data_IF_681716166331
#
_entry.id   IF_681716166331
#
_cell.length_a   1.000
_cell.length_b   1.000
_cell.length_c   1.000
_cell.angle_alpha   90.00
_cell.angle_beta   90.00
_cell.angle_gamma   90.00
#
_symmetry.space_group_name_H-M   'P 1'
#
loop_
_entity.id
_entity.type
_entity.pdbx_description
1 polymer ?
#
# COMPACT_ATOMS: atom_id res chain seq x y z
N UNK A 1 29.72 -86.38 16.06
CA UNK A 1 29.75 -86.49 17.52
C UNK A 1 30.15 -84.97 18.18
N UNK A 2 29.23 -84.35 19.27
CA UNK A 2 29.35 -83.26 19.74
C UNK A 2 29.56 -82.33 19.49
N UNK A 3 28.59 -81.16 18.99
CA UNK A 3 28.04 -80.21 19.45
C UNK A 3 29.50 -79.35 20.78
N UNK A 4 28.82 -78.05 21.47
CA UNK A 4 28.19 -76.67 20.89
C UNK A 4 29.36 -75.90 21.39
N UNK A 5 28.41 -74.56 21.07
CA UNK A 5 28.21 -73.25 21.56
C UNK A 5 29.22 -72.26 22.29
N UNK A 6 29.31 -71.34 22.37
CA UNK A 6 28.24 -69.61 22.00
C UNK A 6 28.70 -68.54 21.36
N UNK A 7 27.92 -67.68 21.50
CA UNK A 7 27.82 -66.60 21.60
C UNK A 7 28.07 -65.11 20.14
N UNK A 8 27.34 -64.51 19.95
CA UNK A 8 26.14 -64.13 20.82
C UNK A 8 25.20 -63.45 19.39
N UNK A 9 23.95 -63.45 20.17
CA UNK A 9 22.39 -63.05 19.59
C UNK A 9 22.90 -60.89 19.46
N UNK A 10 21.98 -60.40 18.92
CA UNK A 10 20.92 -60.45 18.17
C UNK A 10 20.44 -59.33 16.82
N UNK A 11 20.06 -59.72 15.58
CA UNK A 11 19.35 -59.30 14.52
C UNK A 11 19.43 -57.22 14.65
N UNK A 12 19.43 -57.10 13.78
CA UNK A 12 18.04 -56.63 13.43
C UNK A 12 17.18 -56.57 11.50
N UNK A 13 15.93 -56.69 11.31
CA UNK A 13 15.53 -56.23 10.55
C UNK A 13 15.88 -55.99 9.46
N UNK A 14 14.88 -56.85 8.23
CA UNK A 14 14.66 -56.64 6.16
C UNK A 14 13.32 -55.50 5.98
N UNK A 15 13.44 -54.53 4.97
CA UNK A 15 13.81 -55.07 3.76
C UNK A 15 14.41 -53.45 3.46
N UNK A 16 14.93 -53.19 1.86
CA UNK A 16 13.70 -52.22 0.96
C UNK A 16 14.78 -51.00 0.74
N UNK A 17 14.68 -50.22 -0.74
CA UNK A 17 15.77 -50.11 -1.68
C UNK A 17 15.75 -48.56 -2.40
N UNK A 18 16.81 -48.23 -2.86
CA UNK A 18 17.61 -46.75 -3.28
C UNK A 18 17.32 -45.37 -2.11
N UNK A 19 18.57 -45.16 -1.54
CA UNK A 19 19.03 -44.07 -1.10
C UNK A 19 18.53 -42.79 -1.79
N UNK A 20 17.18 -42.07 -1.93
CA UNK A 20 16.71 -41.00 -2.22
C UNK A 20 17.38 -40.06 -1.08
N UNK A 21 18.53 -39.14 -1.35
CA UNK A 21 18.42 -38.24 -0.41
C UNK A 21 17.32 -37.57 -0.38
N UNK A 22 16.80 -37.20 0.74
CA UNK A 22 15.66 -36.27 0.94
C UNK A 22 15.95 -35.39 1.62
N UNK A 23 16.72 -34.64 0.65
CA UNK A 23 16.81 -32.68 0.78
C UNK A 23 14.89 -31.98 1.04
N UNK A 24 15.13 -32.41 1.82
CA UNK A 24 13.41 -31.99 2.47
C UNK A 24 14.27 -29.96 2.35
N UNK A 25 14.05 -29.59 1.36
CA UNK A 25 14.32 -27.75 1.47
C UNK A 25 12.90 -27.41 1.22
N UNK A 26 11.55 -27.22 1.84
CA UNK A 26 10.46 -26.50 1.81
C UNK A 26 10.72 -25.39 2.86
N UNK A 27 10.85 -24.80 1.90
CA UNK A 27 10.76 -22.83 2.78
C UNK A 27 10.14 -21.86 1.48
N UNK A 28 8.74 -21.61 2.26
CA UNK A 28 7.44 -20.65 1.05
C UNK A 28 8.14 -20.02 0.05
N UNK A 29 7.45 -19.72 -0.73
CA UNK A 29 7.63 -19.09 -1.59
C UNK A 29 7.89 -17.42 -1.19
N UNK A 30 9.05 -16.97 -1.04
CA UNK A 30 9.38 -15.83 -0.53
C UNK A 30 8.53 -14.72 -0.96
N UNK A 31 7.67 -13.85 -0.95
CA UNK A 31 6.58 -12.73 -0.96
C UNK A 31 8.12 -11.87 -1.29
N UNK A 32 7.84 -10.54 -2.20
CA UNK A 32 8.54 -10.04 -2.66
C UNK A 32 9.26 -9.41 -2.14
N UNK A 33 10.94 -9.44 -2.08
CA UNK A 33 12.07 -9.07 -1.21
C UNK A 33 11.45 -7.35 -1.06
N UNK A 34 11.05 -7.15 0.48
CA UNK A 34 11.38 -5.91 0.88
C UNK A 34 12.92 -5.98 1.89
N UNK A 35 13.43 -5.62 0.76
CA UNK A 35 15.02 -5.19 1.71
C UNK A 35 15.12 -4.66 2.74
N UNK A 36 15.53 -5.05 3.84
CA UNK A 36 15.42 -4.14 5.11
C UNK A 36 16.39 -4.24 5.01
N UNK A 37 17.07 -3.35 4.38
CA UNK A 37 18.67 -3.04 4.46
C UNK A 37 19.04 -2.55 6.27
N UNK A 38 20.15 -2.61 6.64
CA UNK A 38 20.55 -2.19 8.04
C UNK A 38 21.02 -0.59 8.22
N UNK A 39 19.75 0.30 7.90
CA UNK A 39 19.96 1.94 8.33
C UNK A 39 18.62 2.11 8.49
N UNK A 40 18.61 3.22 9.72
CA UNK A 40 17.33 3.25 10.50
C UNK A 40 16.35 4.58 9.50
N UNK A 41 16.19 4.22 8.10
CA UNK A 41 15.21 5.26 7.52
C UNK A 41 13.90 4.03 7.53
N UNK A 42 12.53 4.83 7.84
CA UNK A 42 11.44 4.07 8.27
C UNK A 42 10.56 4.76 6.31
N UNK A 43 9.95 4.05 5.51
CA UNK A 43 9.34 3.87 4.53
C UNK A 43 8.07 4.46 4.64
N UNK A 44 7.68 5.49 3.63
CA UNK A 44 6.59 6.44 3.75
C UNK A 44 5.72 5.86 3.68
N UNK A 45 4.47 5.86 4.81
CA UNK A 45 3.38 5.23 4.74
C UNK A 45 2.14 6.47 4.80
N UNK A 46 1.21 5.93 4.12
CA UNK A 46 0.17 7.22 4.36
C UNK A 46 -1.24 6.55 5.59
N UNK A 47 -0.62 7.35 6.96
CA UNK A 47 -1.74 7.30 7.83
C UNK A 47 -3.01 8.10 7.86
N UNK A 48 -3.02 9.05 6.37
CA UNK A 48 -4.35 9.23 5.89
C UNK A 48 -4.37 9.63 4.51
N UNK A 49 -5.08 8.61 3.86
CA UNK A 49 -5.07 8.70 2.31
C UNK A 49 -6.01 9.86 1.54
N UNK A 50 -5.45 10.54 0.57
CA UNK A 50 -6.61 11.41 0.08
C UNK A 50 -8.16 10.48 -0.55
N UNK A 51 -8.87 10.83 0.00
CA UNK A 51 -10.56 10.68 -0.60
C UNK A 51 -10.96 10.90 -1.87
N UNK A 52 -11.81 9.77 -2.21
CA UNK A 52 -12.57 10.21 -3.52
C UNK A 52 -13.80 10.81 -3.35
N UNK A 53 -14.13 12.37 -4.14
CA UNK A 53 -15.02 12.89 -3.58
C UNK A 53 -16.02 13.72 -4.66
N UNK A 54 -17.17 13.34 -4.63
CA UNK A 54 -17.76 13.92 -5.93
C UNK A 54 -18.66 15.02 -5.19
N UNK A 55 -18.56 16.20 -6.33
CA UNK A 55 -18.90 17.78 -6.05
C UNK A 55 -19.72 18.18 -6.91
N UNK A 56 -20.41 19.41 -6.37
CA UNK A 56 -20.86 20.30 -7.63
C UNK A 56 -19.83 21.26 -8.27
N UNK A 57 -19.86 22.09 -9.36
CA UNK A 57 -19.96 23.08 -9.60
C UNK A 57 -20.16 24.25 -8.11
N UNK A 58 -18.67 24.53 -8.09
CA UNK A 58 -18.93 26.23 -6.43
C UNK A 58 -18.53 25.69 -6.04
N UNK A 59 -18.75 24.21 -5.17
CA UNK A 59 -18.10 23.55 -3.83
C UNK A 59 -17.06 23.52 -3.44
N UNK A 60 -16.31 23.78 -2.52
CA UNK A 60 -15.16 23.90 -2.02
C UNK A 60 -14.97 22.31 -1.55
N UNK A 61 -13.67 21.57 -1.93
CA UNK A 61 -12.98 20.42 -1.80
C UNK A 61 -11.61 20.63 -1.24
N UNK A 62 -11.35 19.32 0.17
CA UNK A 62 -10.23 19.23 0.80
C UNK A 62 -9.96 17.24 0.45
N UNK A 63 -8.58 18.00 -0.27
CA UNK A 63 -8.22 16.95 0.17
C UNK A 63 -7.11 17.01 1.45
N UNK A 64 -7.13 16.08 1.99
CA UNK A 64 -6.06 15.70 3.17
C UNK A 64 -5.33 14.43 2.88
N UNK A 65 -3.84 14.30 3.11
CA UNK A 65 -3.33 13.37 2.98
C UNK A 65 -2.08 13.76 3.98
N UNK A 66 -1.65 12.49 4.78
CA UNK A 66 -0.85 12.42 5.89
C UNK A 66 -0.26 11.30 5.91
N UNK A 67 1.36 11.49 6.01
CA UNK A 67 2.16 10.50 5.58
C UNK A 67 2.77 10.38 6.72
N UNK A 68 3.98 8.63 7.58
CA UNK A 68 4.86 9.01 8.25
C UNK A 68 5.78 8.18 7.49
N UNK A 69 7.15 8.82 7.58
CA UNK A 69 8.43 8.21 6.96
C UNK A 69 9.79 8.64 8.26
N UNK A 70 10.67 7.88 7.77
CA UNK A 70 12.21 8.56 8.53
C UNK A 70 13.12 8.66 7.04
N UNK A 71 13.82 10.08 6.69
CA UNK A 71 13.28 11.13 7.05
C UNK A 71 11.47 11.94 6.93
N UNK A 72 11.37 13.03 7.51
CA UNK A 72 10.23 13.45 7.39
C UNK A 72 10.00 13.37 5.88
N UNK A 73 8.76 12.85 5.42
CA UNK A 73 8.37 12.50 3.86
C UNK A 73 8.28 13.84 2.96
N UNK A 74 8.49 14.25 2.03
CA UNK A 74 8.45 15.12 1.31
C UNK A 74 6.76 15.27 0.40
N UNK A 75 6.13 15.72 0.52
CA UNK A 75 4.91 15.83 -0.07
C UNK A 75 4.36 16.31 -1.74
N UNK A 76 4.05 15.77 -2.71
CA UNK A 76 3.78 16.57 -3.60
C UNK A 76 2.72 16.12 -4.45
N UNK A 77 2.07 17.11 -4.82
CA UNK A 77 0.59 16.62 -5.34
C UNK A 77 1.06 16.99 -7.12
N UNK A 78 -0.14 15.59 -7.53
CA UNK A 78 -0.09 15.65 -9.03
C UNK A 78 -1.71 15.59 -9.64
N UNK A 79 -1.72 16.00 -10.37
CA UNK A 79 -3.36 16.14 -11.29
C UNK A 79 -3.33 15.72 -12.57
N UNK A 80 -3.87 14.46 -12.61
CA UNK A 80 -3.90 13.90 -13.75
C UNK A 80 -2.32 13.91 -14.74
N UNK A 81 -1.25 13.33 -13.97
CA UNK A 81 -0.02 13.39 -13.99
C UNK A 81 0.43 14.86 -13.97
N UNK A 82 0.41 15.76 -13.68
CA UNK A 82 0.73 17.24 -13.78
C UNK A 82 0.79 17.67 -12.37
N UNK A 83 1.97 17.77 -12.04
CA UNK A 83 2.42 17.96 -10.36
C UNK A 83 1.94 19.04 -10.28
N UNK A 84 1.17 20.03 -9.61
CA UNK A 84 0.68 20.75 -8.33
C UNK A 84 1.87 21.70 -7.57
N UNK A 85 2.77 22.67 -8.74
CA UNK A 85 3.79 22.84 -7.79
C UNK A 85 3.94 24.04 -6.38
N UNK A 86 2.49 24.23 -6.79
CA UNK A 86 2.15 25.45 -5.81
C UNK A 86 1.66 24.63 -4.71
N UNK A 87 1.86 23.44 -4.16
CA UNK A 87 1.38 22.75 -2.77
C UNK A 87 2.41 22.00 -2.08
N UNK A 88 3.93 22.28 -2.43
CA UNK A 88 4.52 21.53 -2.12
C UNK A 88 4.59 21.37 -0.81
N UNK A 89 4.62 20.38 -0.33
CA UNK A 89 4.69 19.72 1.61
C UNK A 89 3.56 19.98 2.28
N UNK A 90 2.44 20.04 1.20
CA UNK A 90 1.00 20.79 2.36
C UNK A 90 0.44 19.54 2.23
N UNK A 91 0.14 19.16 3.42
CA UNK A 91 -0.56 17.74 3.97
C UNK A 91 -1.94 17.82 3.73
N UNK A 92 -2.45 18.85 3.38
CA UNK A 92 -3.71 19.72 2.42
C UNK A 92 -4.17 20.09 1.42
N UNK A 93 -4.97 19.74 0.33
CA UNK A 93 -4.88 20.72 -0.81
C UNK A 93 -6.32 21.32 -0.64
N UNK A 94 -6.74 22.07 -0.67
CA UNK A 94 -7.56 22.90 -0.25
C UNK A 94 -7.78 23.06 -2.51
N UNK A 95 -8.95 23.44 -3.21
CA UNK A 95 -9.71 23.71 -3.89
C UNK A 95 -11.01 24.55 -4.02
N UNK A 96 -11.15 25.60 -3.87
CA UNK A 96 -12.23 26.59 -3.81
C UNK A 96 -12.77 26.99 -5.05
N UNK A 97 -14.07 26.88 -5.29
CA UNK A 97 -15.35 26.94 -6.08
C UNK A 97 -14.94 25.76 -7.08
N UNK A 98 -15.06 24.48 -6.77
CA UNK A 98 -14.62 23.40 -7.88
C UNK A 98 -14.96 23.88 -9.08
N UNK A 99 -14.67 23.52 -10.40
CA UNK A 99 -15.22 23.45 -11.98
C UNK A 99 -14.93 22.39 -12.17
N UNK A 100 -16.20 22.01 -13.76
CA UNK A 100 -15.48 21.07 -13.89
C UNK A 100 -14.58 20.08 -15.11
N UNK A 101 -13.27 21.43 -15.05
CA UNK A 101 -12.18 21.09 -15.57
C UNK A 101 -11.21 20.84 -14.59
N UNK A 102 -11.52 21.28 -13.06
CA UNK A 102 -10.99 20.79 -12.06
C UNK A 102 -10.80 19.20 -11.33
N UNK A 103 -12.18 18.49 -11.99
CA UNK A 103 -12.15 16.82 -11.80
C UNK A 103 -10.93 16.23 -12.35
N UNK A 104 -10.59 15.78 -11.83
CA UNK A 104 -9.58 14.25 -12.13
C UNK A 104 -8.88 13.35 -11.23
N UNK A 105 -8.00 12.72 -11.80
CA UNK A 105 -7.49 12.10 -10.50
C UNK A 105 -5.95 12.58 -9.69
N UNK A 106 -6.47 12.88 -8.77
CA UNK A 106 -5.15 13.35 -7.74
C UNK A 106 -4.65 12.83 -6.95
N UNK A 107 -2.91 12.64 -7.13
CA UNK A 107 -2.23 11.72 -6.79
C UNK A 107 -1.29 12.45 -5.75
N UNK A 108 -1.07 12.01 -4.10
CA UNK A 108 0.13 12.52 -3.13
C UNK A 108 0.75 11.64 -3.45
N UNK A 109 1.91 12.09 -4.23
CA UNK A 109 3.22 11.36 -3.80
C UNK A 109 3.86 11.70 -2.66
N UNK A 110 4.41 10.85 -1.64
CA UNK A 110 5.12 10.90 -0.46
C UNK A 110 6.75 10.05 -0.77
N UNK A 111 7.57 10.98 -0.68
CA UNK A 111 9.03 10.65 -0.83
C UNK A 111 9.68 10.94 0.50
N UNK A 112 10.02 9.51 1.24
CA UNK A 112 11.34 9.62 2.25
C UNK A 112 12.69 9.11 1.94
N UNK A 113 13.43 9.96 1.66
CA UNK A 113 14.80 9.59 1.30
C UNK A 113 14.64 8.44 0.05
N UNK A 114 15.33 7.67 0.08
CA UNK A 114 14.89 6.95 -1.26
C UNK A 114 13.61 5.61 -1.74
N UNK A 115 12.59 5.60 -0.36
CA UNK A 115 11.41 5.49 -0.87
C UNK A 115 10.50 6.64 -0.92
N UNK A 116 9.67 5.62 -1.74
CA UNK A 116 8.11 6.60 -2.35
C UNK A 116 7.11 5.82 -2.14
N UNK A 117 5.71 6.77 -1.35
CA UNK A 117 4.67 5.09 -1.34
C UNK A 117 4.04 7.00 -2.27
N UNK A 118 2.52 6.34 -2.88
CA UNK A 118 1.54 6.96 -3.57
C UNK A 118 0.34 6.74 -3.47
N UNK A 119 -0.76 7.51 -3.18
CA UNK A 119 -1.84 7.59 -2.59
C UNK A 119 -2.92 8.41 -3.97
N UNK A 120 -3.93 7.41 -4.25
CA UNK A 120 -4.91 8.47 -5.56
C UNK A 120 -6.25 8.58 -4.84
N UNK A 121 -6.98 9.64 -5.40
CA UNK A 121 -8.12 9.90 -5.18
C UNK A 121 -8.66 10.68 -6.20
N UNK A 122 -9.96 10.12 -6.86
CA UNK A 122 -10.79 11.18 -7.51
C UNK A 122 -11.77 12.35 -7.17
N UNK A 123 -11.56 13.29 -8.03
CA UNK A 123 -12.26 14.31 -7.53
C UNK A 123 -13.29 14.21 -8.97
N UNK A 124 -14.49 14.35 -8.91
CA UNK A 124 -15.30 14.04 -9.71
C UNK A 124 -16.35 15.57 -9.29
N UNK A 125 -16.85 16.50 -10.72
CA UNK A 125 -17.48 17.83 -10.23
C UNK A 125 -18.45 17.49 -11.41
N UNK A 126 -19.91 17.60 -10.65
CA UNK A 126 -20.79 17.67 -11.59
C UNK A 126 -21.36 18.79 -11.78
N UNK A 127 -21.66 19.26 -13.15
CA UNK A 127 -22.18 20.34 -13.83
C UNK A 127 -23.48 20.55 -13.03
N UNK A 128 -23.64 22.26 -13.07
CA UNK A 128 -24.92 22.76 -12.04
C UNK A 128 -25.89 22.27 -12.85
N UNK A 129 -26.48 21.27 -13.14
CA UNK A 129 -28.03 20.89 -13.92
C UNK A 129 -28.76 21.99 -13.27
N UNK A 130 -29.60 22.85 -14.05
CA UNK A 130 -30.65 22.62 -13.55
C UNK A 130 -31.75 21.69 -12.74
N UNK A 131 -32.49 22.13 -11.93
CA UNK A 131 -32.91 21.12 -10.70
C UNK A 131 -31.87 19.96 -10.01
N UNK A 132 -31.07 20.01 -9.36
CA UNK A 132 -31.65 19.61 -7.81
C UNK A 132 -31.03 18.68 -7.11
N UNK A 133 -29.54 18.19 -8.25
CA UNK A 133 -29.07 17.08 -8.12
C UNK A 133 -27.43 17.43 -7.05
N UNK A 134 -27.76 18.61 -6.20
CA UNK A 134 -26.46 19.56 -5.46
C UNK A 134 -27.11 19.71 -4.47
N UNK A 135 -28.22 19.52 -3.66
CA UNK A 135 -29.29 20.23 -2.63
C UNK A 135 -29.32 18.90 -1.58
N UNK A 136 -28.68 17.98 -1.43
CA UNK A 136 -28.84 16.57 -0.79
C UNK A 136 -28.01 16.22 0.09
N UNK A 137 -26.70 16.64 -0.79
CA UNK A 137 -25.56 15.92 -0.10
C UNK A 137 -24.61 16.65 1.16
N UNK A 138 -25.25 17.73 1.83
CA UNK A 138 -24.51 18.25 2.94
C UNK A 138 -24.73 17.04 3.73
N UNK A 139 -23.76 15.86 3.65
CA UNK A 139 -23.19 15.47 4.64
C UNK A 139 -24.37 14.07 5.70
N UNK A 140 -24.33 13.12 5.54
CA UNK A 140 -24.89 11.99 6.52
C UNK A 140 -24.26 11.19 6.72
N UNK A 141 -22.55 11.47 6.69
CA UNK A 141 -21.89 10.32 7.39
C UNK A 141 -21.27 10.42 8.75
N UNK A 142 -21.76 11.37 9.54
CA UNK A 142 -21.76 11.08 10.90
C UNK A 142 -22.44 10.12 11.51
N UNK A 143 -21.95 8.71 11.05
CA UNK A 143 -22.33 7.78 12.16
C UNK A 143 -21.43 7.91 13.37
#
# INVERSE_FOLDING_TARGET
PAHPSLGGSPSPVQPEPRTYAATALRVEPAEPREEEGCSGSVAPAFLIAPSSMRVCRGEDVMFTCRVSGQPCPVLEWEKDGHKLSDLFESSHFSLFSARPQDGGVYVCRARSGSQEALAAAVLLVEPQGERGQCLGDKFPWKC
#
